data_IF_653793210526
#
_entry.id   IF_653793210526
#
_cell.length_a   1.000
_cell.length_b   1.000
_cell.length_c   1.000
_cell.angle_alpha   90.00
_cell.angle_beta   90.00
_cell.angle_gamma   90.00
#
_symmetry.space_group_name_H-M   'P 1'
#
loop_
_entity.id
_entity.type
_entity.pdbx_description
1 polymer ?
#
# COMPACT_ATOMS: atom_id res chain seq x y z
N UNK A 1 -42.61 -21.79 -13.59
CA UNK A 1 -41.91 -22.84 -13.92
C UNK A 1 -41.29 -23.02 -12.85
N UNK A 2 -41.16 -24.06 -11.90
CA UNK A 2 -40.76 -24.03 -10.38
C UNK A 2 -38.65 -23.75 -10.72
N UNK A 3 -38.31 -22.57 -10.00
CA UNK A 3 -37.57 -22.58 -9.90
C UNK A 3 -36.81 -24.09 -8.29
N UNK A 4 -36.52 -24.55 -9.44
CA UNK A 4 -35.82 -26.57 -8.98
C UNK A 4 -34.13 -25.66 -9.21
N UNK A 5 -32.98 -25.39 -8.07
CA UNK A 5 -31.63 -25.46 -7.70
C UNK A 5 -30.87 -26.44 -8.77
N UNK A 6 -30.12 -26.39 -9.98
CA UNK A 6 -29.61 -27.51 -10.15
C UNK A 6 -29.28 -28.02 -9.48
N UNK A 7 -29.07 -29.90 -9.38
CA UNK A 7 -28.75 -30.64 -9.05
C UNK A 7 -26.85 -29.93 -8.37
N UNK A 8 -26.58 -30.44 -6.96
CA UNK A 8 -25.72 -29.46 -6.44
C UNK A 8 -24.24 -31.06 -6.65
N UNK A 9 -23.60 -30.62 -7.85
CA UNK A 9 -22.70 -31.41 -8.58
C UNK A 9 -21.40 -31.60 -7.23
N UNK A 10 -21.40 -33.51 -7.02
CA UNK A 10 -20.04 -33.20 -5.98
C UNK A 10 -18.74 -32.98 -6.18
N UNK A 11 -18.24 -32.08 -5.65
CA UNK A 11 -16.67 -31.66 -5.64
C UNK A 11 -15.85 -32.91 -6.06
N UNK A 12 -15.33 -33.25 -6.89
CA UNK A 12 -14.18 -34.32 -7.09
C UNK A 12 -13.32 -34.29 -5.77
N UNK A 13 -12.81 -35.76 -5.41
CA UNK A 13 -11.43 -35.50 -4.50
C UNK A 13 -10.65 -34.41 -4.30
N UNK A 14 -10.51 -33.99 -3.57
CA UNK A 14 -8.79 -33.18 -3.80
C UNK A 14 -7.90 -34.30 -3.70
N UNK A 15 -6.53 -34.14 -4.40
CA UNK A 15 -5.86 -35.31 -4.66
C UNK A 15 -4.64 -34.72 -5.06
N UNK A 16 -3.13 -35.11 -4.75
CA UNK A 16 -2.39 -35.07 -5.65
C UNK A 16 -1.97 -35.94 -6.51
N UNK A 17 -2.00 -35.91 -8.11
CA UNK A 17 -1.44 -36.73 -8.52
C UNK A 17 -0.31 -36.72 -9.52
N UNK A 18 0.61 -37.70 -9.50
CA UNK A 18 1.75 -37.87 -10.79
C UNK A 18 1.95 -37.03 -11.43
N UNK A 19 0.76 -37.41 -12.67
CA UNK A 19 0.50 -37.11 -14.06
C UNK A 19 -0.48 -36.63 -14.23
N UNK A 20 -0.88 -35.47 -15.04
CA UNK A 20 -2.00 -35.42 -15.66
C UNK A 20 -3.08 -36.27 -16.05
N UNK A 21 -2.63 -37.07 -16.55
CA UNK A 21 -3.49 -38.35 -17.11
C UNK A 21 -4.11 -39.06 -16.08
N UNK A 22 -3.80 -39.27 -14.63
CA UNK A 22 -4.26 -39.55 -13.65
C UNK A 22 -4.87 -38.76 -13.04
N UNK A 23 -4.83 -37.43 -13.05
CA UNK A 23 -5.82 -36.66 -12.21
C UNK A 23 -6.85 -36.74 -13.31
N UNK A 24 -6.70 -36.67 -14.69
CA UNK A 24 -7.86 -36.79 -15.45
C UNK A 24 -8.61 -37.75 -15.61
N UNK A 25 -8.26 -39.08 -15.25
CA UNK A 25 -8.71 -40.37 -14.93
C UNK A 25 -9.63 -39.95 -13.52
N UNK A 26 -9.01 -39.94 -12.52
CA UNK A 26 -9.84 -39.66 -11.43
C UNK A 26 -10.81 -38.39 -11.35
N UNK A 27 -10.72 -37.39 -12.18
CA UNK A 27 -11.81 -36.50 -12.41
C UNK A 27 -13.13 -36.99 -13.01
N UNK A 28 -12.04 -37.50 -13.95
CA UNK A 28 -13.78 -38.06 -15.43
C UNK A 28 -14.12 -39.53 -14.73
N UNK A 29 -13.78 -40.23 -13.33
CA UNK A 29 -14.30 -41.10 -13.15
C UNK A 29 -15.42 -40.89 -12.26
N UNK A 30 -15.50 -39.77 -11.48
CA UNK A 30 -16.53 -38.99 -10.59
C UNK A 30 -17.75 -38.14 -10.97
N UNK A 31 -17.38 -37.40 -12.64
CA UNK A 31 -17.91 -37.26 -13.31
C UNK A 31 -18.97 -37.86 -14.17
N UNK A 32 -18.58 -39.02 -14.46
CA UNK A 32 -19.22 -39.99 -14.91
C UNK A 32 -20.31 -40.97 -14.25
N UNK A 33 -19.81 -41.14 -12.55
CA UNK A 33 -21.14 -41.33 -11.52
C UNK A 33 -22.06 -40.17 -11.46
N UNK A 34 -21.73 -39.36 -11.76
CA UNK A 34 -22.85 -38.04 -11.99
C UNK A 34 -23.54 -37.78 -13.39
N UNK A 35 -22.80 -38.74 -14.49
CA UNK A 35 -23.81 -38.65 -15.61
C UNK A 35 -23.11 -37.41 -16.47
N UNK A 36 -21.96 -36.94 -16.40
CA UNK A 36 -21.11 -35.91 -17.24
C UNK A 36 -19.66 -36.00 -17.82
N UNK A 37 -19.66 -35.39 -18.73
CA UNK A 37 -18.31 -36.01 -19.29
C UNK A 37 -17.50 -34.72 -19.30
N UNK A 38 -16.25 -34.31 -18.43
CA UNK A 38 -15.03 -33.26 -18.40
C UNK A 38 -14.01 -33.43 -19.60
N UNK A 39 -13.72 -31.90 -19.86
CA UNK A 39 -12.74 -32.04 -20.66
C UNK A 39 -11.87 -30.51 -20.78
N UNK A 40 -10.91 -30.85 -21.19
CA UNK A 40 -9.60 -29.70 -21.29
C UNK A 40 -10.05 -28.26 -21.95
N UNK A 41 -10.43 -27.22 -21.44
CA UNK A 41 -10.85 -25.92 -22.67
C UNK A 41 -9.67 -25.66 -22.83
N UNK A 42 -8.73 -25.01 -21.96
CA UNK A 42 -7.42 -24.87 -21.96
C UNK A 42 -6.11 -24.71 -21.08
N UNK A 43 -5.30 -24.87 -21.84
CA UNK A 43 -3.67 -25.27 -21.09
C UNK A 43 -3.57 -23.90 -21.25
N UNK A 44 -2.61 -23.30 -19.94
CA UNK A 44 -1.53 -21.82 -19.89
C UNK A 44 -1.00 -22.12 -18.61
N UNK A 45 -0.12 -21.01 -18.28
CA UNK A 45 1.44 -20.91 -17.64
C UNK A 45 2.41 -21.83 -18.33
N UNK A 46 2.91 -22.06 -19.66
CA UNK A 46 4.29 -22.90 -19.74
C UNK A 46 5.23 -22.74 -19.06
N UNK A 47 6.05 -23.66 -18.43
CA UNK A 47 7.17 -24.19 -18.66
C UNK A 47 8.15 -24.92 -19.07
N UNK A 48 9.03 -24.83 -19.41
CA UNK A 48 9.80 -25.90 -20.29
C UNK A 48 8.92 -26.33 -21.40
N UNK A 49 8.55 -25.90 -21.79
CA UNK A 49 7.24 -26.34 -22.95
C UNK A 49 6.35 -27.21 -22.62
N UNK A 50 6.16 -27.68 -21.07
CA UNK A 50 5.32 -28.30 -20.70
C UNK A 50 4.01 -27.38 -20.22
N UNK A 51 2.44 -27.33 -19.75
CA UNK A 51 1.19 -26.71 -19.32
C UNK A 51 1.16 -26.95 -18.08
N UNK A 52 1.56 -26.11 -17.22
CA UNK A 52 1.24 -26.15 -15.65
C UNK A 52 0.09 -25.84 -14.94
N UNK A 53 -0.69 -25.36 -16.18
CA UNK A 53 -2.35 -24.76 -15.85
C UNK A 53 -3.52 -25.46 -16.61
N UNK A 54 -4.11 -26.53 -16.01
CA UNK A 54 -5.27 -26.55 -16.77
C UNK A 54 -6.73 -26.30 -16.47
N UNK A 55 -7.64 -25.98 -17.40
CA UNK A 55 -8.94 -25.22 -16.87
C UNK A 55 -9.76 -26.54 -17.98
N UNK A 56 -10.84 -26.89 -16.38
CA UNK A 56 -11.27 -28.63 -16.68
C UNK A 56 -12.55 -27.93 -16.81
N UNK A 57 -13.26 -28.16 -17.76
CA UNK A 57 -15.27 -27.90 -17.41
C UNK A 57 -15.86 -29.18 -18.72
N UNK A 58 -17.29 -29.25 -18.29
CA UNK A 58 -17.88 -29.73 -18.66
C UNK A 58 -18.00 -29.80 -20.55
N UNK A 59 -18.05 -31.13 -21.23
CA UNK A 59 -17.96 -31.22 -22.31
C UNK A 59 -19.69 -30.40 -23.00
N UNK A 60 -20.23 -30.37 -22.88
CA UNK A 60 -21.50 -29.81 -22.85
C UNK A 60 -21.60 -28.69 -22.22
N UNK A 61 -21.08 -28.20 -21.25
CA UNK A 61 -21.00 -26.78 -20.40
C UNK A 61 -20.67 -25.66 -21.23
N UNK A 62 -21.42 -25.02 -20.12
CA UNK A 62 -21.46 -23.29 -20.23
C UNK A 62 -22.13 -23.07 -21.69
N UNK A 63 -22.37 -21.49 -21.59
CA UNK A 63 -23.45 -20.93 -22.43
C UNK A 63 -22.95 -20.47 -23.97
N UNK A 64 -23.95 -21.03 -24.88
CA UNK A 64 -23.38 -20.61 -25.98
C UNK A 64 -22.75 -18.98 -26.49
N UNK A 65 -21.91 -18.80 -26.92
CA UNK A 65 -21.56 -17.52 -27.74
C UNK A 65 -22.64 -16.73 -28.31
N UNK A 66 -23.18 -15.97 -28.18
CA UNK A 66 -23.84 -15.35 -29.27
C UNK A 66 -23.43 -14.81 -30.70
N UNK A 67 -22.71 -15.38 -31.52
CA UNK A 67 -21.98 -15.20 -32.76
C UNK A 67 -22.90 -14.45 -33.57
N UNK A 68 -22.62 -13.22 -34.46
CA UNK A 68 -23.92 -12.80 -35.61
C UNK A 68 -22.68 -13.82 -36.95
N UNK A 69 -21.67 -14.19 -36.48
CA UNK A 69 -20.40 -14.16 -37.77
C UNK A 69 -21.19 -15.83 -37.89
N UNK A 70 -21.43 -15.35 -39.04
CA UNK A 70 -21.44 -17.35 -39.87
C UNK A 70 -22.07 -18.53 -38.81
N UNK A 71 -23.78 -18.51 -38.62
CA UNK A 71 -23.82 -19.66 -38.28
C UNK A 71 -23.95 -20.89 -38.33
N UNK A 72 -23.15 -21.78 -37.43
CA UNK A 72 -23.13 -23.20 -37.60
C UNK A 72 -23.97 -23.95 -37.24
N UNK A 73 -24.34 -25.05 -37.47
CA UNK A 73 -25.65 -25.58 -37.06
C UNK A 73 -24.15 -26.98 -36.45
N UNK A 74 -24.35 -27.20 -35.21
CA UNK A 74 -24.12 -28.18 -34.32
C UNK A 74 -25.25 -29.15 -34.25
N UNK A 75 -24.69 -30.20 -34.00
CA UNK A 75 -25.86 -31.60 -33.89
C UNK A 75 -25.71 -32.11 -32.53
N UNK A 76 -24.77 -30.72 -31.55
CA UNK A 76 -24.72 -30.99 -29.92
C UNK A 76 -25.52 -29.61 -29.65
N UNK A 77 -26.08 -29.44 -28.67
CA UNK A 77 -26.40 -28.51 -27.46
C UNK A 77 -25.96 -28.39 -26.85
N UNK A 78 -25.30 -27.55 -25.67
CA UNK A 78 -25.12 -27.40 -24.66
C UNK A 78 -25.85 -27.20 -23.39
N UNK A 79 -25.33 -27.74 -22.47
CA UNK A 79 -26.68 -28.38 -21.48
C UNK A 79 -26.79 -27.35 -20.14
N UNK A 80 -25.46 -26.11 -20.56
CA UNK A 80 -25.57 -25.44 -19.15
C UNK A 80 -24.91 -26.11 -17.93
N UNK A 81 -23.92 -26.67 -18.27
CA UNK A 81 -23.39 -27.26 -16.58
C UNK A 81 -22.28 -26.68 -16.01
N UNK A 82 -22.71 -26.33 -15.26
CA UNK A 82 -21.89 -25.67 -14.51
C UNK A 82 -20.44 -26.16 -14.09
N UNK A 83 -19.94 -27.07 -14.17
CA UNK A 83 -18.76 -27.92 -13.69
C UNK A 83 -17.58 -27.11 -14.47
N UNK A 84 -16.93 -26.07 -13.50
CA UNK A 84 -15.43 -25.67 -13.65
C UNK A 84 -14.69 -26.20 -12.91
N UNK A 85 -12.97 -26.53 -13.21
CA UNK A 85 -12.11 -27.11 -11.82
C UNK A 85 -10.81 -26.68 -12.86
N UNK A 86 -9.95 -26.06 -12.10
CA UNK A 86 -8.50 -25.58 -12.47
C UNK A 86 -7.51 -27.13 -12.10
N UNK A 87 -6.98 -27.67 -12.88
CA UNK A 87 -5.42 -28.19 -12.54
C UNK A 87 -4.44 -27.46 -12.47
N UNK A 88 -3.52 -27.51 -11.47
CA UNK A 88 -2.43 -26.66 -11.16
C UNK A 88 -1.25 -28.02 -11.20
N UNK A 89 0.10 -28.04 -11.82
CA UNK A 89 0.92 -29.01 -11.37
C UNK A 89 2.01 -27.62 -10.69
N UNK A 90 2.28 -28.36 -9.37
CA UNK A 90 2.87 -27.96 -8.30
C UNK A 90 4.43 -28.25 -8.59
N UNK A 91 5.40 -28.41 -9.47
CA UNK A 91 6.38 -27.64 -9.53
C UNK A 91 7.22 -27.81 -8.12
N UNK A 92 7.20 -28.57 -7.42
CA UNK A 92 7.91 -28.19 -5.79
C UNK A 92 6.37 -27.65 -5.01
N UNK A 93 5.96 -28.13 -4.84
CA UNK A 93 4.55 -27.57 -3.54
C UNK A 93 5.21 -26.95 -2.63
N UNK A 94 5.96 -26.99 -1.70
CA UNK A 94 5.71 -26.31 -0.08
C UNK A 94 6.83 -24.98 -0.28
N UNK A 95 8.33 -25.60 -1.82
CA UNK A 95 9.13 -23.64 -1.14
C UNK A 95 8.66 -23.22 -2.38
N UNK A 96 8.47 -23.56 -3.34
CA UNK A 96 7.77 -22.34 -4.47
C UNK A 96 6.58 -21.66 -3.90
N UNK A 97 6.16 -22.47 -3.09
CA UNK A 97 4.83 -21.44 -2.65
C UNK A 97 5.23 -20.76 -1.49
N UNK A 98 6.14 -21.46 -0.20
CA UNK A 98 6.89 -19.86 0.46
C UNK A 98 7.61 -19.01 -0.06
N UNK A 99 8.42 -19.25 -1.31
CA UNK A 99 9.28 -18.07 -1.91
C UNK A 99 8.32 -17.22 -2.70
N UNK A 100 7.05 -17.72 -3.22
CA UNK A 100 6.25 -16.89 -3.85
C UNK A 100 5.49 -15.76 -2.35
N UNK A 101 5.10 -16.10 -1.30
CA UNK A 101 4.52 -16.04 -0.53
C UNK A 101 5.32 -15.31 0.08
N UNK A 102 6.75 -15.09 0.25
CA UNK A 102 7.96 -14.07 0.90
C UNK A 102 8.25 -13.03 -0.44
N UNK A 103 7.93 -13.18 -1.76
CA UNK A 103 8.34 -12.13 -2.02
C UNK A 103 7.37 -11.45 -2.39
N UNK A 104 6.08 -11.81 -2.50
CA UNK A 104 4.93 -10.84 -2.40
C UNK A 104 4.97 -10.22 -0.83
N UNK A 105 5.65 -10.37 -0.05
CA UNK A 105 5.45 -10.03 1.82
C UNK A 105 6.91 -8.50 1.21
N UNK A 106 7.73 -9.01 0.94
CA UNK A 106 8.76 -7.96 0.11
C UNK A 106 8.10 -6.88 -0.61
N UNK A 107 7.33 -7.71 -1.52
CA UNK A 107 6.99 -6.45 -2.50
C UNK A 107 6.35 -5.65 -2.19
N UNK A 108 5.15 -5.58 -0.81
CA UNK A 108 4.50 -5.01 0.28
C UNK A 108 5.48 -4.26 1.36
N UNK A 109 6.30 -4.78 1.92
CA UNK A 109 7.20 -4.08 2.60
C UNK A 109 7.89 -3.00 1.65
N UNK A 110 8.64 -3.04 0.56
CA UNK A 110 9.18 -2.25 -0.41
C UNK A 110 8.53 -1.26 -0.52
N UNK A 111 7.43 -1.51 -1.28
CA UNK A 111 6.09 -0.31 -1.12
C UNK A 111 5.70 0.40 0.15
N UNK A 112 5.60 -0.05 1.09
CA UNK A 112 5.48 0.45 2.84
C UNK A 112 6.98 1.38 2.83
N UNK A 113 8.09 0.98 2.86
CA UNK A 113 9.04 1.57 3.10
C UNK A 113 9.06 3.10 2.14
N UNK A 114 8.38 2.62 0.66
CA UNK A 114 8.91 3.91 -0.41
C UNK A 114 8.09 5.19 0.41
N UNK A 115 6.73 5.14 0.61
CA UNK A 115 5.43 5.00 1.08
C UNK A 115 6.40 6.12 2.35
N UNK A 116 6.96 5.67 3.27
CA UNK A 116 7.28 6.22 4.75
C UNK A 116 8.51 7.16 4.57
N UNK A 117 8.92 6.83 3.50
CA UNK A 117 10.26 7.34 2.98
C UNK A 117 9.83 9.22 2.60
N UNK A 118 8.88 9.04 1.26
CA UNK A 118 7.95 10.54 0.88
C UNK A 118 7.51 11.00 2.51
N UNK A 119 6.48 10.27 2.92
CA UNK A 119 6.04 10.84 4.04
C UNK A 119 7.41 11.64 4.63
N UNK A 120 8.16 11.04 5.13
CA UNK A 120 9.27 11.54 6.12
C UNK A 120 9.85 12.57 5.41
N UNK A 121 10.36 12.73 4.20
CA UNK A 121 10.56 13.98 2.85
C UNK A 121 10.27 15.13 3.65
N UNK A 122 7.98 14.94 3.32
CA UNK A 122 7.18 15.92 3.02
C UNK A 122 7.35 16.66 4.75
N UNK A 123 7.54 15.70 5.79
CA UNK A 123 8.03 16.55 7.30
C UNK A 123 9.02 17.09 7.42
N UNK A 124 9.91 16.90 6.76
CA UNK A 124 11.79 17.37 6.78
C UNK A 124 11.26 18.87 6.10
N UNK A 125 10.34 19.21 4.53
CA UNK A 125 10.08 20.09 4.18
C UNK A 125 9.20 20.89 4.93
N UNK A 126 8.35 20.53 5.84
CA UNK A 126 7.39 21.43 7.03
C UNK A 126 8.66 21.90 7.73
N UNK A 127 9.63 21.11 8.17
CA UNK A 127 10.27 21.66 9.38
C UNK A 127 11.01 22.37 9.40
N UNK A 128 11.54 22.01 7.73
CA UNK A 128 12.62 23.07 7.31
C UNK A 128 11.69 25.09 7.12
N UNK A 129 10.55 24.60 6.54
CA UNK A 129 9.73 26.08 6.57
C UNK A 129 9.77 26.47 7.81
N UNK A 130 9.59 25.52 8.82
CA UNK A 130 9.23 26.24 10.04
C UNK A 130 10.58 26.68 10.57
N UNK A 131 11.79 26.72 10.48
CA UNK A 131 12.95 26.91 11.04
C UNK A 131 13.18 28.16 10.23
N UNK A 132 13.12 28.43 9.01
CA UNK A 132 13.33 29.88 8.39
C UNK A 132 11.92 30.82 9.16
N UNK A 133 10.74 30.36 9.51
CA UNK A 133 10.21 31.25 10.76
C UNK A 133 10.71 31.63 11.40
N UNK A 134 11.66 30.63 12.28
CA UNK A 134 11.40 31.12 13.35
C UNK A 134 12.93 31.84 13.85
N UNK A 135 13.85 31.23 12.07
CA UNK A 135 14.92 32.44 11.78
C UNK A 135 14.70 34.19 11.65
N UNK A 136 13.54 33.84 11.34
CA UNK A 136 13.33 35.17 10.49
C UNK A 136 12.57 36.57 11.81
N UNK A 137 11.83 35.71 12.68
CA UNK A 137 11.40 36.08 14.01
C UNK A 137 12.59 36.09 15.17
N UNK A 138 13.62 35.57 15.14
CA UNK A 138 14.86 35.93 15.69
C UNK A 138 15.41 36.97 15.18
N UNK A 139 15.83 37.29 13.99
CA UNK A 139 16.35 38.43 13.10
C UNK A 139 15.20 39.29 13.60
N UNK A 140 14.58 39.53 13.79
CA UNK A 140 13.54 40.89 14.14
C UNK A 140 13.81 41.14 16.03
N UNK A 141 14.49 40.10 16.40
CA UNK A 141 14.98 40.65 18.12
C UNK A 141 16.21 42.00 18.08
N UNK A 142 16.91 41.39 16.79
CA UNK A 142 18.27 42.01 17.49
C UNK A 142 18.03 43.96 16.99
N UNK A 143 17.32 44.03 16.32
CA UNK A 143 17.06 45.61 16.21
C UNK A 143 16.30 46.22 17.20
N UNK A 144 15.16 45.39 17.76
CA UNK A 144 13.95 45.74 18.55
C UNK A 144 15.19 45.63 19.91
N UNK A 145 15.97 44.65 20.26
CA UNK A 145 17.03 45.54 21.33
C UNK A 145 18.00 46.62 21.29
N UNK A 146 18.39 46.78 20.03
CA UNK A 146 19.28 47.55 19.91
C UNK A 146 18.38 49.40 20.25
N UNK A 147 16.95 49.39 19.63
CA UNK A 147 16.06 50.13 19.73
C UNK A 147 15.32 50.39 21.33
N UNK A 148 15.59 49.99 22.15
CA UNK A 148 15.10 49.63 23.67
C UNK A 148 16.72 50.22 24.42
N UNK A 149 17.63 49.85 24.18
CA UNK A 149 19.08 50.14 24.41
C UNK A 149 19.13 51.98 24.58
N UNK A 150 19.62 51.74 22.75
CA UNK A 150 18.87 53.43 22.54
C UNK A 150 18.28 54.64 23.48
N UNK A 151 16.96 53.71 23.69
CA UNK A 151 15.83 54.29 24.53
C UNK A 151 16.81 54.88 26.01
N UNK A 152 17.15 53.52 26.63
CA UNK A 152 17.70 53.57 27.71
C UNK A 152 18.84 54.65 28.01
N UNK A 153 19.83 54.62 27.00
CA UNK A 153 20.88 55.35 26.80
C UNK A 153 20.45 56.97 26.98
N UNK A 154 19.00 57.04 26.49
CA UNK A 154 18.43 58.69 26.48
C UNK A 154 17.92 59.22 28.16
N UNK A 155 18.10 57.97 28.74
CA UNK A 155 17.26 58.07 29.99
C UNK A 155 18.72 58.13 31.28
N UNK A 156 19.69 57.67 30.71
CA UNK A 156 20.68 57.82 31.95
C UNK A 156 21.59 58.92 31.22
N UNK A 157 21.86 59.25 30.76
CA UNK A 157 23.10 60.13 29.50
C UNK A 157 22.94 61.72 30.27
N UNK A 158 21.46 62.30 30.92
CA UNK A 158 22.02 63.71 31.37
C UNK A 158 21.96 63.80 32.79
N UNK A 159 21.10 62.35 33.40
CA UNK A 159 20.01 62.64 35.04
C UNK A 159 20.84 62.10 36.23
N UNK A 160 21.66 61.62 35.71
CA UNK A 160 22.47 60.51 36.79
C UNK A 160 23.81 61.23 36.99
N UNK A 161 25.04 62.09 36.18
CA UNK A 161 26.14 62.59 36.28
C UNK A 161 26.00 64.15 36.78
N UNK A 162 24.78 64.49 37.41
CA UNK A 162 24.17 66.22 37.35
C UNK A 162 24.00 66.38 38.53
N UNK A 163 23.59 64.27 39.85
CA UNK A 163 23.23 64.87 41.21
C UNK A 163 24.92 64.59 41.67
N UNK A 164 25.66 65.82 41.34
CA UNK A 164 27.01 65.35 42.41
C UNK A 164 26.69 66.15 43.61
N UNK A 165 26.95 64.97 44.77
CA UNK A 165 27.12 65.23 46.17
C UNK A 165 27.78 66.56 46.49
N UNK A 166 28.25 67.30 45.69
CA UNK A 166 29.34 68.51 45.84
C UNK A 166 28.66 69.40 46.24
N UNK A 167 27.23 69.60 46.09
CA UNK A 167 26.71 70.55 46.84
C UNK A 167 25.72 70.83 48.23
N UNK A 168 25.65 69.34 48.68
CA UNK A 168 25.76 69.38 50.06
C UNK A 168 26.52 69.28 51.10
N UNK A 169 27.84 68.72 50.25
CA UNK A 169 29.43 69.18 51.31
C UNK A 169 29.79 70.65 51.12
N UNK A 170 29.77 71.84 49.74
CA UNK A 170 29.70 72.99 49.55
C UNK A 170 28.73 73.41 50.89
N UNK A 171 27.55 73.14 51.14
CA UNK A 171 26.46 74.19 51.80
C UNK A 171 26.97 73.63 53.74
N UNK A 172 27.42 72.61 53.81
CA UNK A 172 27.92 72.30 55.14
C UNK A 172 28.96 72.92 55.33
N UNK A 173 30.00 73.72 54.76
CA UNK A 173 31.29 74.47 54.79
C UNK A 173 30.86 75.79 55.20
N UNK A 174 30.14 76.30 54.24
CA UNK A 174 29.14 77.48 54.26
C UNK A 174 28.85 77.84 55.45
N UNK A 175 28.28 77.11 56.60
CA UNK A 175 27.63 77.19 57.58
C UNK A 175 28.21 76.71 59.01
N UNK A 176 29.42 76.44 58.80
CA UNK A 176 30.12 76.31 60.40
C UNK A 176 30.85 77.55 60.62
N UNK A 177 30.90 78.37 60.37
CA UNK A 177 31.39 80.00 60.65
C UNK A 177 30.47 80.59 61.25
N UNK A 178 30.20 80.13 62.69
CA UNK A 178 30.48 80.86 64.53
C UNK A 178 30.94 80.13 64.86
#
# INVERSE_FOLDING_TARGET
MPNTPPPALLPPPEGIFRTFDDLMASVQRVAKDQGYGIVKLRASNYRDGKPTRYDLVCDRGGVKYNSTAKKRNPSTRKIDCPFRAKAVCEENAPLATSIRSFTNKLDRLSHDMAQGLMRIEQRLDNIEKRMENIEARAGGYEPRFQAIEQRLQGMEGPRMDGMGMDDVESRLLASSVM
#
